data_IF_973298046329
#
_entry.id   IF_973298046329
#
_cell.length_a   1.000
_cell.length_b   1.000
_cell.length_c   1.000
_cell.angle_alpha   90.00
_cell.angle_beta   90.00
_cell.angle_gamma   90.00
#
_symmetry.space_group_name_H-M   'P 1'
#
loop_
_entity.id
_entity.type
_entity.pdbx_description
1 polymer ?
#
# COMPACT_ATOMS: atom_id res chain seq x y z
N UNK A 1 -18.47 -35.55 -19.73
CA UNK A 1 -17.61 -34.53 -19.24
C UNK A 1 -18.60 -34.26 -17.92
N UNK A 2 -18.72 -33.46 -16.88
CA UNK A 2 -19.26 -33.38 -15.95
C UNK A 2 -19.55 -31.71 -15.66
N UNK A 3 -20.87 -31.24 -15.53
CA UNK A 3 -20.74 -30.25 -15.59
C UNK A 3 -20.35 -29.19 -14.19
N UNK A 4 -19.32 -29.59 -13.44
CA UNK A 4 -18.48 -29.06 -12.26
C UNK A 4 -17.55 -28.62 -12.77
N UNK A 5 -17.03 -29.33 -14.11
CA UNK A 5 -15.78 -28.94 -14.58
C UNK A 5 -15.55 -27.19 -15.38
N UNK A 6 -17.12 -26.82 -15.67
CA UNK A 6 -17.16 -25.92 -16.18
C UNK A 6 -17.25 -25.00 -15.59
N UNK A 7 -18.56 -25.11 -14.33
CA UNK A 7 -17.99 -24.29 -13.23
C UNK A 7 -17.07 -23.85 -12.87
N UNK A 8 -15.74 -24.81 -12.54
CA UNK A 8 -14.76 -24.50 -11.85
C UNK A 8 -14.34 -23.51 -12.71
N UNK A 9 -13.51 -24.39 -13.93
CA UNK A 9 -13.13 -23.55 -15.31
C UNK A 9 -14.14 -21.90 -15.35
N UNK A 10 -14.74 -21.67 -15.72
CA UNK A 10 -15.41 -20.67 -15.55
C UNK A 10 -15.39 -19.77 -14.57
N UNK A 11 -14.91 -20.04 -13.14
CA UNK A 11 -15.02 -19.13 -12.02
C UNK A 11 -13.24 -19.03 -11.71
N UNK A 12 -11.94 -20.03 -11.77
CA UNK A 12 -11.03 -19.97 -12.35
C UNK A 12 -10.87 -18.29 -13.29
N UNK A 13 -11.27 -18.25 -14.42
CA UNK A 13 -11.25 -17.43 -15.53
C UNK A 13 -11.56 -16.09 -15.13
N UNK A 14 -12.97 -16.46 -14.19
CA UNK A 14 -13.58 -14.93 -14.27
C UNK A 14 -12.74 -14.34 -12.74
N UNK A 15 -12.15 -15.22 -12.03
CA UNK A 15 -11.37 -15.02 -10.72
C UNK A 15 -9.96 -14.03 -11.79
N UNK A 16 -9.39 -14.51 -12.04
CA UNK A 16 -8.06 -14.46 -13.05
C UNK A 16 -8.73 -13.18 -13.89
N UNK A 17 -9.38 -13.22 -14.46
CA UNK A 17 -9.67 -11.55 -15.30
C UNK A 17 -9.88 -10.23 -13.91
N UNK A 18 -10.66 -10.91 -13.29
CA UNK A 18 -10.78 -9.32 -12.41
C UNK A 18 -9.64 -9.15 -11.64
N UNK A 19 -8.30 -10.44 -11.56
CA UNK A 19 -6.87 -10.19 -10.57
C UNK A 19 -6.30 -8.93 -11.95
N UNK A 20 -6.33 -9.19 -12.87
CA UNK A 20 -5.54 -8.38 -14.41
C UNK A 20 -6.05 -6.85 -14.06
N UNK A 21 -7.47 -6.99 -14.17
CA UNK A 21 -8.17 -5.34 -14.18
C UNK A 21 -7.44 -4.40 -13.09
N UNK A 22 -7.54 -5.24 -11.97
CA UNK A 22 -7.57 -4.55 -10.76
C UNK A 22 -5.98 -3.92 -10.66
N UNK A 23 -4.96 -4.95 -11.34
CA UNK A 23 -3.48 -4.76 -10.99
C UNK A 23 -2.97 -3.20 -11.79
N UNK A 24 -3.84 -2.72 -12.86
CA UNK A 24 -3.07 -2.14 -13.70
C UNK A 24 -3.84 -0.44 -13.64
N UNK A 25 -5.24 -0.75 -12.80
CA UNK A 25 -6.02 0.81 -12.92
C UNK A 25 -6.01 1.35 -11.64
N UNK A 26 -5.20 0.63 -10.30
CA UNK A 26 -4.95 1.42 -9.59
C UNK A 26 -4.12 2.43 -9.10
N UNK A 27 -2.89 2.67 -10.20
CA UNK A 27 -2.20 3.60 -9.97
C UNK A 27 -3.23 5.10 -10.53
N UNK A 28 -4.42 5.00 -11.89
CA UNK A 28 -4.48 6.05 -12.16
C UNK A 28 -5.78 6.39 -10.99
N UNK A 29 -6.31 5.24 -10.60
CA UNK A 29 -7.78 5.66 -9.49
C UNK A 29 -6.62 6.24 -8.39
N UNK A 30 -5.58 5.77 -7.78
CA UNK A 30 -4.60 6.48 -6.73
C UNK A 30 -4.47 8.05 -7.17
N UNK A 31 -4.19 8.15 -8.64
CA UNK A 31 -3.81 9.78 -9.07
C UNK A 31 -5.23 10.59 -8.61
N UNK A 32 -5.91 9.83 -9.38
CA UNK A 32 -7.15 10.50 -9.33
C UNK A 32 -7.75 11.05 -8.12
N UNK A 33 -7.67 9.92 -6.71
CA UNK A 33 -7.84 10.26 -5.51
C UNK A 33 -6.99 11.45 -5.21
N UNK A 34 -5.87 10.94 -5.36
CA UNK A 34 -5.19 11.85 -4.48
C UNK A 34 -5.49 13.79 -5.45
N UNK A 35 -5.86 13.75 -6.25
CA UNK A 35 -6.33 15.36 -6.74
C UNK A 35 -7.49 15.53 -6.14
N UNK A 36 -8.17 14.91 -5.80
CA UNK A 36 -9.50 15.36 -5.21
C UNK A 36 -9.29 15.67 -3.82
N UNK A 37 -8.16 14.67 -3.04
CA UNK A 37 -8.49 14.97 -1.93
C UNK A 37 -7.41 16.17 -1.47
N UNK A 38 -6.33 16.83 -2.32
CA UNK A 38 -5.16 17.51 -1.77
C UNK A 38 -6.50 18.60 -2.13
N UNK A 39 -7.71 18.35 -3.21
CA UNK A 39 -8.10 19.83 -3.54
C UNK A 39 -9.23 20.32 -2.13
N UNK A 40 -9.97 19.63 -1.59
CA UNK A 40 -10.63 19.19 -0.85
C UNK A 40 -10.43 19.39 0.62
N UNK A 41 -8.86 18.96 1.04
CA UNK A 41 -8.39 19.15 2.33
C UNK A 41 -6.85 19.66 2.14
N UNK A 42 -6.93 20.68 1.89
CA UNK A 42 -5.61 21.21 2.15
C UNK A 42 -4.54 20.85 2.97
N UNK A 43 -5.57 20.71 4.24
CA UNK A 43 -4.30 20.25 5.29
C UNK A 43 -3.82 18.89 5.16
N UNK A 44 -3.98 17.76 4.18
CA UNK A 44 -3.61 16.82 4.22
C UNK A 44 -2.27 17.24 2.98
N UNK A 45 -1.61 17.74 2.26
CA UNK A 45 -0.68 18.04 1.59
C UNK A 45 0.77 18.37 2.70
N UNK A 46 0.17 18.42 4.31
CA UNK A 46 1.38 18.70 5.08
C UNK A 46 1.75 17.31 5.93
N UNK A 47 0.55 16.30 6.18
CA UNK A 47 0.80 15.40 6.74
C UNK A 47 1.03 14.11 5.79
N UNK A 48 1.68 12.67 6.51
CA UNK A 48 1.82 11.49 6.25
C UNK A 48 0.43 10.78 5.91
N UNK A 49 -0.01 10.88 4.09
CA UNK A 49 -0.70 10.80 4.27
C UNK A 49 -1.22 8.79 4.16
N UNK A 50 0.02 8.03 4.26
CA UNK A 50 0.42 6.68 4.38
C UNK A 50 -0.36 6.32 6.23
N UNK A 51 0.90 7.37 6.87
CA UNK A 51 0.03 6.75 8.50
C UNK A 51 -1.00 7.00 8.36
N UNK A 52 -2.02 8.40 7.97
CA UNK A 52 -3.36 8.31 8.13
C UNK A 52 -4.23 7.16 7.51
N UNK A 53 -3.93 7.05 6.15
CA UNK A 53 -4.73 6.11 5.48
C UNK A 53 -4.53 4.72 6.35
N UNK A 54 -3.67 4.29 7.23
CA UNK A 54 -3.24 2.82 7.97
C UNK A 54 -3.93 3.22 9.24
N UNK A 55 -3.93 4.82 10.18
CA UNK A 55 -4.80 4.65 10.99
C UNK A 55 -6.70 4.15 10.17
N UNK A 56 -7.09 5.08 9.36
CA UNK A 56 -8.65 4.67 8.65
C UNK A 56 -8.20 3.55 8.07
N UNK A 57 -7.80 2.34 7.62
CA UNK A 57 -8.04 1.25 7.37
C UNK A 57 -7.86 0.28 9.14
N UNK A 58 -6.98 0.71 9.75
CA UNK A 58 -7.43 -0.01 11.29
C UNK A 58 -9.18 0.20 11.11
N UNK A 59 -9.02 1.33 11.59
CA UNK A 59 -10.44 1.30 11.65
C UNK A 59 -11.56 0.58 11.46
N UNK A 60 -11.79 0.87 10.12
CA UNK A 60 -12.56 0.12 8.81
C UNK A 60 -12.96 -1.35 9.44
N UNK A 61 -11.81 -1.87 9.82
CA UNK A 61 -12.14 -3.41 10.28
C UNK A 61 -12.23 -3.29 11.80
N UNK A 62 -11.59 -2.53 12.87
CA UNK A 62 -11.63 -2.92 14.32
C UNK A 62 -12.48 -1.60 14.69
N UNK A 63 -13.73 -1.27 14.12
CA UNK A 63 -14.45 0.18 14.58
C UNK A 63 -14.57 -0.03 16.29
N UNK A 64 -14.85 -0.95 17.06
CA UNK A 64 -14.97 -0.91 18.38
C UNK A 64 -13.76 -0.16 19.11
N UNK A 65 -12.37 -0.04 18.58
CA UNK A 65 -11.33 -0.38 19.37
C UNK A 65 -10.52 1.45 19.21
N UNK A 66 -11.26 2.02 18.31
CA UNK A 66 -10.83 3.63 17.84
C UNK A 66 -12.01 4.50 17.59
N UNK A 67 -12.06 5.44 17.99
CA UNK A 67 -12.66 6.38 17.76
C UNK A 67 -12.15 7.42 16.67
N UNK A 68 -13.23 8.12 15.93
CA UNK A 68 -12.65 8.97 14.87
C UNK A 68 -13.11 10.28 15.17
N UNK A 69 -12.67 11.31 15.16
CA UNK A 69 -13.24 12.47 15.46
C UNK A 69 -12.75 14.09 14.55
N UNK A 70 -13.35 14.46 14.45
CA UNK A 70 -13.06 15.80 13.67
C UNK A 70 -12.43 15.57 12.31
N UNK A 71 -11.23 15.99 11.74
CA UNK A 71 -11.60 15.75 10.29
C UNK A 71 -10.78 14.60 9.70
N UNK A 72 -11.01 13.94 10.89
CA UNK A 72 -10.18 11.88 10.57
C UNK A 72 -11.32 11.32 10.05
N UNK A 73 -12.72 11.55 11.19
CA UNK A 73 -14.02 11.55 10.71
C UNK A 73 -14.54 11.82 9.12
N UNK A 74 -14.37 12.89 9.13
CA UNK A 74 -14.95 13.71 7.95
C UNK A 74 -14.16 12.65 6.11
N UNK A 75 -12.77 13.07 6.47
CA UNK A 75 -11.85 12.23 5.57
C UNK A 75 -12.34 10.45 5.80
N UNK A 76 -12.31 9.89 6.31
CA UNK A 76 -13.19 8.51 6.64
C UNK A 76 -14.42 8.61 5.51
N UNK A 77 -15.75 9.69 5.91
CA UNK A 77 -16.67 9.69 5.68
C UNK A 77 -16.74 9.91 3.74
N UNK A 78 -15.59 10.58 3.33
CA UNK A 78 -15.51 11.05 2.07
C UNK A 78 -14.94 9.82 1.32
N UNK A 79 -14.25 8.81 2.07
CA UNK A 79 -13.88 7.98 1.39
C UNK A 79 -14.75 6.79 1.06
N UNK A 80 -15.74 6.79 1.87
CA UNK A 80 -16.90 5.92 1.88
C UNK A 80 -17.71 6.48 1.14
N UNK A 81 -17.95 7.35 0.97
CA UNK A 81 -19.21 8.25 0.17
C UNK A 81 -18.46 7.86 -1.21
N UNK A 82 -17.49 8.09 -1.44
CA UNK A 82 -16.62 7.89 -2.64
C UNK A 82 -16.42 6.65 -3.46
N UNK A 83 -16.80 5.44 -2.08
CA UNK A 83 -16.63 4.24 -2.99
C UNK A 83 -15.21 3.89 -2.42
N UNK A 84 -14.65 3.87 -2.17
CA UNK A 84 -13.01 4.01 -1.16
C UNK A 84 -12.95 3.16 -0.07
N UNK A 85 -12.11 2.27 -0.36
CA UNK A 85 -12.27 1.18 1.25
C UNK A 85 -10.88 2.07 1.76
N UNK A 86 -10.45 2.23 3.12
CA UNK A 86 -9.34 3.11 3.62
C UNK A 86 -7.84 2.26 3.29
N UNK A 87 -8.07 1.15 3.92
CA UNK A 87 -7.13 -0.42 3.67
C UNK A 87 -6.49 -0.17 2.45
N UNK A 88 -7.45 -0.24 1.43
CA UNK A 88 -7.16 -0.74 0.07
C UNK A 88 -6.47 0.65 -0.25
N UNK A 89 -7.04 1.72 -0.29
CA UNK A 89 -6.14 3.17 -0.41
C UNK A 89 -4.92 3.09 0.25
N UNK A 90 -4.47 2.83 1.41
CA UNK A 90 -3.71 2.62 1.93
C UNK A 90 -2.44 1.69 1.64
N UNK A 91 -2.92 0.20 1.18
CA UNK A 91 -2.08 -0.67 0.07
C UNK A 91 -1.49 -0.05 -1.35
N UNK A 92 -2.48 0.87 -1.96
CA UNK A 92 -1.86 1.49 -3.11
C UNK A 92 -0.93 2.15 -2.82
N UNK A 93 -1.23 3.06 -1.75
CA UNK A 93 0.06 4.56 -1.36
C UNK A 93 1.35 3.89 -1.44
N UNK A 94 0.96 2.16 -0.18
CA UNK A 94 2.56 1.46 -0.20
C UNK A 94 3.07 1.28 -1.52
N UNK A 95 1.94 0.29 -2.66
CA UNK A 95 2.85 0.56 -3.46
C UNK A 95 3.35 1.30 -4.67
N UNK A 96 3.20 2.65 -3.99
CA UNK A 96 3.54 3.36 -5.21
C UNK A 96 5.22 4.01 -4.65
N UNK A 97 5.25 3.68 -3.91
CA UNK A 97 6.63 3.75 -2.56
C UNK A 97 7.74 2.25 -2.97
N UNK A 98 6.85 1.30 -3.80
CA UNK A 98 8.06 0.44 -4.20
C UNK A 98 8.65 0.33 -4.97
N UNK A 99 10.61 -0.06 -5.11
CA UNK A 99 11.20 0.34 -5.99
C UNK A 99 10.60 -0.24 -7.63
N UNK A 100 11.18 0.71 -8.82
CA UNK A 100 10.55 -0.04 -9.64
C UNK A 100 10.87 -1.30 -10.38
N UNK A 101 12.00 -2.08 -9.65
CA UNK A 101 12.27 -3.44 -10.50
C UNK A 101 11.20 -4.20 -9.69
N UNK A 102 10.56 -4.33 -8.43
CA UNK A 102 9.10 -4.61 -7.75
C UNK A 102 7.80 -4.25 -8.35
N UNK A 103 8.24 -2.84 -8.76
CA UNK A 103 6.74 -2.47 -9.91
C UNK A 103 7.01 -3.14 -11.03
N UNK A 104 8.29 -3.43 -12.02
CA UNK A 104 8.01 -4.13 -13.11
C UNK A 104 7.54 -5.78 -12.77
N UNK A 105 8.24 -6.40 -11.91
CA UNK A 105 7.51 -7.36 -11.54
C UNK A 105 5.86 -7.56 -11.30
N UNK A 106 5.77 -6.62 -10.78
CA UNK A 106 4.29 -6.85 -10.65
C UNK A 106 3.05 -6.72 -12.15
N UNK A 107 3.69 -5.57 -13.07
CA UNK A 107 3.38 -5.34 -13.79
C UNK A 107 3.34 -6.81 -15.00
N UNK A 108 4.62 -7.64 -14.71
CA UNK A 108 4.44 -8.57 -15.34
C UNK A 108 3.84 -9.95 -14.78
N UNK A 109 2.81 -10.19 -13.55
CA UNK A 109 2.15 -10.79 -12.74
C UNK A 109 3.35 -12.17 -11.94
N UNK A 110 4.42 -11.49 -12.13
CA UNK A 110 5.27 -12.79 -11.57
C UNK A 110 5.26 -13.11 -9.66
N UNK A 111 5.11 -11.37 -9.39
CA UNK A 111 4.40 -11.05 -8.04
C UNK A 111 3.26 -10.36 -7.74
N UNK A 112 2.61 -10.93 -6.54
CA UNK A 112 1.35 -11.12 -6.18
C UNK A 112 1.93 -9.41 -5.16
N UNK A 113 0.70 -8.71 -5.11
CA UNK A 113 0.50 -7.35 -4.40
C UNK A 113 1.45 -7.15 -3.08
N UNK A 114 0.71 -8.83 -2.27
CA UNK A 114 1.10 -8.97 -1.21
C UNK A 114 2.46 -9.17 -0.70
N UNK A 115 3.03 -9.81 -1.88
CA UNK A 115 4.31 -10.55 -2.28
C UNK A 115 5.42 -8.90 -1.88
N UNK A 116 4.85 -8.32 -3.36
CA UNK A 116 5.85 -6.95 -3.84
C UNK A 116 5.80 -5.91 -2.30
N UNK A 117 4.88 -5.61 -1.89
CA UNK A 117 4.51 -5.25 -0.19
C UNK A 117 6.33 -5.86 0.69
N UNK A 118 5.45 -7.07 0.90
CA UNK A 118 6.48 -7.80 1.98
C UNK A 118 8.11 -7.66 1.67
N UNK A 119 8.36 -7.76 0.54
CA UNK A 119 9.98 -7.64 -0.38
C UNK A 119 10.18 -6.29 -0.31
N UNK A 120 9.71 -5.18 -0.69
CA UNK A 120 9.94 -3.87 -0.28
C UNK A 120 10.64 -3.73 0.68
N UNK A 121 9.78 -3.67 2.40
CA UNK A 121 9.86 -3.80 3.45
C UNK A 121 11.01 -4.45 4.13
N UNK A 122 11.07 -6.09 3.08
CA UNK A 122 12.27 -6.47 3.91
C UNK A 122 13.92 -5.79 3.16
N UNK A 123 14.01 -5.54 1.97
CA UNK A 123 14.98 -4.65 1.43
C UNK A 123 15.13 -3.35 2.62
N UNK A 124 14.46 -2.52 2.67
CA UNK A 124 14.32 -1.38 3.24
C UNK A 124 14.71 -1.76 4.67
N UNK A 125 14.64 -2.75 5.62
CA UNK A 125 15.07 -3.18 6.67
C UNK A 125 16.37 -3.69 6.63
N UNK A 126 16.77 -4.38 5.34
CA UNK A 126 18.21 -4.90 5.16
C UNK A 126 19.07 -3.82 5.17
N UNK A 127 18.56 -2.69 3.98
CA UNK A 127 19.52 -1.64 3.79
C UNK A 127 19.79 -0.80 5.41
N UNK A 128 18.63 -0.70 5.92
CA UNK A 128 18.94 0.65 7.37
C UNK A 128 19.82 -0.82 8.39
N UNK A 129 19.99 -1.49 8.40
CA UNK A 129 21.13 -2.87 9.11
C UNK A 129 22.19 -2.69 9.02
N UNK A 130 22.28 -2.57 7.04
CA UNK A 130 23.65 -2.65 6.67
C UNK A 130 24.25 -1.16 6.84
N UNK A 131 23.30 -0.02 6.80
CA UNK A 131 23.99 1.57 7.32
C UNK A 131 24.01 1.18 8.59
N UNK A 132 23.21 1.24 9.35
CA UNK A 132 23.93 1.06 11.14
C UNK A 132 24.97 0.28 11.29
N UNK A 133 25.28 -0.63 10.68
CA UNK A 133 26.61 -1.57 11.05
C UNK A 133 27.76 -0.70 10.48
N UNK A 134 27.98 0.12 9.78
CA UNK A 134 28.56 0.78 8.48
C UNK A 134 28.94 1.84 9.48
N UNK A 135 28.19 2.54 9.68
CA UNK A 135 28.33 3.72 10.96
C UNK A 135 29.07 3.15 12.36
N UNK A 136 29.03 1.91 12.89
CA UNK A 136 29.48 1.49 13.91
C UNK A 136 30.41 1.58 13.25
N UNK A 137 30.70 0.57 12.27
CA UNK A 137 32.23 0.23 12.51
C UNK A 137 33.33 1.44 12.02
N UNK A 138 32.63 2.26 11.53
CA UNK A 138 33.23 3.59 10.91
C UNK A 138 33.41 4.75 12.38
N UNK A 139 32.73 4.27 13.12
CA UNK A 139 33.12 5.29 14.61
C UNK A 139 33.93 4.09 15.43
N UNK A 140 34.13 3.14 15.31
CA UNK A 140 35.13 2.16 16.22
C UNK A 140 36.57 2.33 15.39
N UNK A 141 36.56 2.28 14.33
CA UNK A 141 37.94 2.58 13.26
C UNK A 141 38.56 4.12 13.43
N UNK A 142 37.60 5.13 14.12
CA UNK A 142 37.66 6.28 14.57
C UNK A 142 38.74 6.52 15.56
N UNK A 143 37.83 5.62 16.98
CA UNK A 143 38.35 5.52 17.81
C UNK A 143 39.47 4.81 17.85
N UNK A 144 39.74 4.22 17.41
CA UNK A 144 40.94 3.22 17.36
C UNK A 144 42.35 3.86 16.70
N UNK A 145 41.45 5.11 15.67
CA UNK A 145 42.64 5.63 14.98
C UNK A 145 43.23 6.90 16.04
N UNK A 146 42.86 7.32 17.21
CA UNK A 146 43.21 8.09 18.24
C UNK A 146 44.52 7.43 19.61
#
# INVERSE_FOLDING_TARGET
MSPVFWAFAFAMEVACVKQDYVQKDYLRRLTSLKKRLYSEYSWLEGRDLVKLMSKLGHYHYNKKQFILLGEDRDLYNFLMDSGFNPFTVYRWLLLEKVPEDIKYQLKENKLSQRKAISEAFKRKQETSETISLSVKQMGLTLIRGM
#
